data_IF_969031984085
#
_entry.id   IF_969031984085
#
_cell.length_a   1.000
_cell.length_b   1.000
_cell.length_c   1.000
_cell.angle_alpha   90.00
_cell.angle_beta   90.00
_cell.angle_gamma   90.00
#
_symmetry.space_group_name_H-M   'P 1'
#
loop_
_entity.id
_entity.type
_entity.pdbx_description
1 polymer ?
#
# COMPACT_ATOMS: atom_id res chain seq x y z
N UNK A 1 9.61 12.38 10.37
CA UNK A 1 9.01 13.34 8.96
C UNK A 1 7.37 13.27 8.81
N UNK A 2 6.41 14.32 8.52
CA UNK A 2 4.90 14.17 8.20
C UNK A 2 4.87 13.11 7.27
N UNK A 3 3.45 12.53 7.26
CA UNK A 3 3.02 11.43 6.16
C UNK A 3 3.32 12.23 4.83
N UNK A 4 2.58 13.31 4.36
CA UNK A 4 2.34 13.71 2.99
C UNK A 4 3.56 13.87 2.42
N UNK A 5 4.90 14.22 3.10
CA UNK A 5 6.25 14.37 2.94
C UNK A 5 6.95 12.98 2.56
N UNK A 6 6.43 11.93 3.52
CA UNK A 6 6.82 10.76 3.15
C UNK A 6 6.49 9.57 2.35
N UNK A 7 5.15 10.23 1.70
CA UNK A 7 4.26 9.83 0.34
C UNK A 7 4.86 11.10 -0.88
N UNK A 8 5.46 12.03 -0.98
CA UNK A 8 6.40 12.72 -1.92
C UNK A 8 7.72 12.37 -1.93
N UNK A 9 8.50 11.96 -0.89
CA UNK A 9 9.85 11.62 -1.04
C UNK A 9 9.93 10.02 -1.89
N UNK A 10 8.84 9.31 -1.65
CA UNK A 10 8.67 7.75 -1.63
C UNK A 10 8.53 7.66 -3.22
N UNK A 11 7.33 8.60 -3.81
CA UNK A 11 7.04 9.11 -5.12
C UNK A 11 8.49 9.52 -5.94
N UNK A 12 9.01 10.50 -5.41
CA UNK A 12 10.14 11.32 -6.53
C UNK A 12 11.30 10.10 -5.85
N UNK A 13 11.71 8.85 -5.57
CA UNK A 13 12.71 8.04 -4.88
C UNK A 13 12.56 6.63 -5.61
N UNK A 14 10.91 6.54 -5.93
CA UNK A 14 11.19 4.71 -6.16
C UNK A 14 11.67 4.27 -7.87
N UNK A 15 11.75 5.68 -8.62
CA UNK A 15 12.53 5.04 -10.02
C UNK A 15 13.58 4.66 -9.89
N UNK A 16 14.44 5.53 -9.01
CA UNK A 16 16.04 5.26 -8.68
C UNK A 16 16.43 3.98 -7.63
N UNK A 17 15.61 3.71 -6.92
CA UNK A 17 15.80 2.65 -5.96
C UNK A 17 14.63 2.24 -5.10
N UNK A 18 13.89 1.19 -5.81
CA UNK A 18 12.75 0.60 -5.17
C UNK A 18 12.57 -0.19 -4.17
N UNK A 19 14.19 -0.50 -4.06
CA UNK A 19 13.63 -1.29 -2.91
C UNK A 19 14.20 -0.60 -1.35
N UNK A 20 15.23 0.56 -1.57
CA UNK A 20 15.33 1.55 -0.98
C UNK A 20 13.82 2.07 -0.36
N UNK A 21 13.37 2.17 -0.87
CA UNK A 21 11.43 2.74 -0.55
C UNK A 21 10.98 1.90 -0.33
N UNK A 22 10.71 0.28 -0.72
CA UNK A 22 10.13 -0.32 0.00
C UNK A 22 10.67 -0.87 1.58
N UNK A 23 12.03 -1.20 1.75
CA UNK A 23 12.42 -1.05 3.15
C UNK A 23 12.01 -0.15 3.60
N UNK A 24 11.17 1.63 3.56
CA UNK A 24 10.66 2.50 4.09
C UNK A 24 9.32 1.92 4.21
N UNK A 25 8.82 1.43 3.13
CA UNK A 25 7.08 1.13 3.44
C UNK A 25 6.71 0.53 4.36
N UNK A 26 7.54 -0.91 4.91
CA UNK A 26 7.33 -1.68 6.15
C UNK A 26 7.16 -1.14 7.47
N UNK A 27 7.91 0.20 8.03
CA UNK A 27 7.32 0.78 8.57
C UNK A 27 5.95 2.21 8.39
N UNK A 28 5.85 2.64 7.17
CA UNK A 28 5.40 3.51 6.96
C UNK A 28 3.99 3.67 7.93
N UNK A 29 3.14 2.45 8.06
CA UNK A 29 2.02 3.03 8.50
C UNK A 29 1.74 3.92 9.72
N UNK A 30 3.33 3.61 10.75
CA UNK A 30 3.31 4.70 11.93
C UNK A 30 3.40 6.13 11.95
N UNK A 31 3.15 6.28 10.53
CA UNK A 31 3.34 7.87 10.44
C UNK A 31 1.81 8.13 9.86
N UNK A 32 0.99 7.37 10.11
CA UNK A 32 -0.89 7.36 9.73
C UNK A 32 -0.93 8.21 10.68
N UNK A 33 -1.83 9.55 10.37
CA UNK A 33 -2.89 9.73 12.00
C UNK A 33 -4.60 9.79 11.63
N UNK A 34 -4.75 9.63 10.51
CA UNK A 34 -6.00 9.56 9.86
C UNK A 34 -6.13 8.38 8.91
N UNK A 35 -7.14 7.95 8.68
CA UNK A 35 -7.58 6.87 8.16
C UNK A 35 -7.44 7.09 6.40
N UNK A 36 -7.66 8.55 6.07
CA UNK A 36 -7.56 8.97 4.80
C UNK A 36 -6.25 8.65 4.13
N UNK A 37 -5.14 8.46 5.23
CA UNK A 37 -3.69 8.23 4.50
C UNK A 37 -3.70 6.86 4.07
N UNK A 38 -4.59 5.66 4.39
CA UNK A 38 -4.71 4.38 3.90
C UNK A 38 -4.25 4.25 2.19
N UNK A 39 -5.29 5.63 1.19
CA UNK A 39 -5.25 5.13 0.23
C UNK A 39 -3.61 5.67 -0.74
N UNK A 40 -3.44 6.96 -0.43
CA UNK A 40 -1.94 6.73 -0.58
C UNK A 40 -0.69 5.90 -0.46
N UNK A 41 -0.54 5.25 0.97
CA UNK A 41 -0.15 4.72 1.08
C UNK A 41 0.02 3.05 0.49
N UNK A 42 -1.55 2.60 0.34
CA UNK A 42 -2.15 1.21 -0.44
C UNK A 42 -1.39 1.30 -2.24
N UNK A 43 -1.27 2.40 -2.67
CA UNK A 43 -1.28 3.09 -4.04
C UNK A 43 0.78 2.96 -3.48
N UNK A 44 1.13 3.31 -3.22
CA UNK A 44 2.57 3.34 -3.23
C UNK A 44 3.16 1.82 -2.98
N UNK A 45 2.12 0.90 -2.18
CA UNK A 45 2.88 -0.58 -1.87
C UNK A 45 2.37 -1.22 -3.18
N UNK A 46 1.26 -1.23 -3.56
CA UNK A 46 0.92 -1.92 -5.02
C UNK A 46 2.06 -1.34 -6.38
N UNK A 47 2.48 -0.27 -6.51
CA UNK A 47 3.50 0.33 -7.26
C UNK A 47 4.83 -0.65 -7.33
N UNK A 48 5.08 -0.33 -5.81
CA UNK A 48 6.81 -0.17 -5.54
C UNK A 48 6.70 -1.78 -5.30
N UNK A 49 5.78 -2.76 -4.29
CA UNK A 49 6.18 -4.30 -4.57
C UNK A 49 5.91 -4.62 -5.30
N UNK A 50 4.73 -4.26 -6.58
CA UNK A 50 3.83 -4.98 -7.50
C UNK A 50 4.92 -4.81 -8.72
N UNK A 51 4.84 -3.87 -9.12
CA UNK A 51 5.26 -3.20 -10.63
C UNK A 51 6.65 -3.26 -10.64
N UNK A 52 7.28 -2.32 -9.30
CA UNK A 52 8.88 -2.37 -9.67
C UNK A 52 9.62 -3.87 -9.35
N UNK A 53 9.00 -4.19 -8.29
CA UNK A 53 10.07 -5.49 -7.34
C UNK A 53 9.15 -7.05 -8.21
N UNK A 54 8.74 -6.77 -8.08
CA UNK A 54 7.60 -8.49 -7.97
C UNK A 54 7.47 -8.88 -7.37
N UNK A 55 7.82 -8.24 -6.15
CA UNK A 55 7.27 -8.63 -4.68
C UNK A 55 6.27 -8.93 -4.05
N UNK A 56 5.39 -9.96 -4.54
CA UNK A 56 3.51 -9.16 -4.66
C UNK A 56 3.11 -10.07 -3.26
N UNK A 57 4.14 -11.17 -2.46
CA UNK A 57 3.43 -11.56 -1.54
C UNK A 57 4.01 -10.57 -0.23
N UNK A 58 5.38 -9.64 -0.22
CA UNK A 58 5.63 -8.66 0.77
C UNK A 58 4.34 -7.90 0.50
N UNK A 59 4.19 -6.98 -0.77
CA UNK A 59 3.17 -6.20 -1.17
C UNK A 59 1.81 -6.49 -0.30
N UNK A 60 1.37 -7.67 -0.59
CA UNK A 60 0.10 -8.11 0.29
C UNK A 60 -0.40 -8.24 1.41
N UNK A 61 0.94 -8.44 2.06
CA UNK A 61 1.35 -8.35 3.44
C UNK A 61 1.15 -7.05 4.15
N UNK A 62 1.77 -6.02 3.21
CA UNK A 62 1.84 -5.10 3.88
C UNK A 62 0.28 -4.21 3.93
N UNK A 63 -0.69 -4.77 2.75
CA UNK A 63 -2.08 -3.98 2.36
C UNK A 63 -2.80 -4.96 3.36
N UNK A 64 -2.91 -6.27 3.44
CA UNK A 64 -3.38 -7.04 4.89
C UNK A 64 -2.96 -6.36 6.73
N UNK A 65 -1.84 -5.92 6.66
CA UNK A 65 -1.31 -4.86 8.03
C UNK A 65 -1.97 -3.32 7.73
N UNK A 66 -2.24 -3.19 6.62
CA UNK A 66 -2.98 -1.42 6.74
C UNK A 66 -3.98 -1.95 7.22
N UNK A 67 -5.18 -2.73 6.65
CA UNK A 67 -6.77 -2.90 6.79
C UNK A 67 -6.70 -3.49 8.32
N UNK A 68 -5.59 -3.77 8.98
CA UNK A 68 -5.67 -4.19 10.37
C UNK A 68 -5.70 -3.02 11.23
N UNK A 69 -4.72 -1.65 10.56
CA UNK A 69 -4.86 -0.77 11.57
C UNK A 69 -5.57 -0.32 12.37
N UNK A 70 -5.76 0.01 13.08
CA UNK A 70 -6.77 0.75 13.99
C UNK A 70 -7.57 1.86 13.46
N UNK A 71 -6.88 2.62 12.91
CA UNK A 71 -7.21 3.98 11.71
C UNK A 71 -8.44 3.48 10.54
N UNK A 72 -8.25 2.46 10.44
CA UNK A 72 -8.57 1.70 8.83
C UNK A 72 -9.21 0.71 8.90
N UNK A 73 -9.78 -0.41 10.45
CA UNK A 73 -10.80 -1.39 10.19
C UNK A 73 -11.80 -0.79 10.73
N UNK A 74 -12.36 0.54 10.97
CA UNK A 74 -13.48 0.77 10.84
C UNK A 74 -13.96 1.78 10.32
N UNK A 75 -13.19 2.35 9.32
CA UNK A 75 -13.30 3.19 8.30
C UNK A 75 -13.46 2.31 7.04
N UNK A 76 -14.75 2.81 6.20
CA UNK A 76 -15.40 2.58 5.33
C UNK A 76 -14.38 2.82 4.17
N UNK A 77 -13.71 4.10 3.88
CA UNK A 77 -13.51 4.13 2.37
C UNK A 77 -11.85 3.66 2.93
N UNK A 78 -11.27 3.71 3.72
CA UNK A 78 -9.95 3.51 4.00
C UNK A 78 -10.00 1.46 3.36
N UNK A 79 -11.07 0.91 4.16
CA UNK A 79 -11.24 -0.52 3.52
C UNK A 79 -11.19 -0.52 1.94
N UNK A 80 -12.22 0.01 1.60
CA UNK A 80 -12.64 0.09 0.21
C UNK A 80 -11.23 0.49 -0.99
N UNK A 81 -10.92 1.57 -0.19
CA UNK A 81 -9.19 1.59 -0.74
C UNK A 81 -8.23 0.47 -1.03
N UNK A 82 -8.42 -0.21 0.31
CA UNK A 82 -7.66 -1.44 0.46
C UNK A 82 -7.90 -2.59 -0.20
N UNK A 83 -9.49 -2.96 0.00
CA UNK A 83 -10.14 -3.92 -1.11
C UNK A 83 -9.61 -3.68 -2.88
N UNK A 84 -9.17 -2.30 -2.75
CA UNK A 84 -9.02 -2.17 -4.49
C UNK A 84 -7.69 -2.00 -4.50
N UNK A 85 -6.74 -1.90 -3.46
CA UNK A 85 -5.27 -1.96 -4.10
C UNK A 85 -4.96 -3.34 -4.17
N UNK A 86 -5.68 -4.27 -3.41
CA UNK A 86 -5.16 -6.46 -2.94
C UNK A 86 -5.95 -6.54 -4.58
N UNK A 87 -7.04 -5.97 -5.41
CA UNK A 87 -7.55 -6.34 -6.20
C UNK A 87 -6.27 -5.76 -7.21
N UNK A 88 -5.56 -5.05 -7.45
CA UNK A 88 -5.11 -4.44 -8.56
C UNK A 88 -3.66 -5.31 -8.09
N UNK A 89 -3.26 -5.56 -7.09
CA UNK A 89 -2.27 -6.49 -7.00
C UNK A 89 -2.26 -7.77 -7.45
N UNK A 90 -3.46 -8.31 -7.26
CA UNK A 90 -3.77 -9.85 -7.81
C UNK A 90 -3.88 -9.67 -8.93
N UNK A 91 -4.87 -8.56 -9.81
CA UNK A 91 -4.67 -8.71 -11.15
C UNK A 91 -2.91 -8.67 -12.00
N UNK A 92 -2.28 -7.54 -11.00
CA UNK A 92 -1.58 -7.51 -11.42
C UNK A 92 -0.39 -8.69 -11.54
N UNK A 93 -0.73 -9.52 -10.40
CA UNK A 93 0.40 -10.53 -10.45
C UNK A 93 -0.25 -11.55 -11.72
N UNK A 94 -1.39 -11.39 -11.99
CA UNK A 94 -1.89 -12.66 -13.13
C UNK A 94 -3.13 -12.90 -12.43
N UNK A 95 -3.02 -13.23 -11.18
CA UNK A 95 -4.37 -14.03 -10.57
C UNK A 95 -5.90 -13.51 -10.68
N UNK A 96 -6.91 -14.52 -10.39
CA UNK A 96 -8.01 -14.05 -10.69
C UNK A 96 -8.62 -13.15 -9.35
N UNK A 97 -9.15 -11.87 -9.90
CA UNK A 97 -9.94 -11.20 -8.87
C UNK A 97 -10.98 -11.93 -7.93
N UNK A 98 -10.67 -12.20 -6.84
CA UNK A 98 -12.42 -12.68 -6.03
C UNK A 98 -13.69 -11.63 -5.70
N UNK A 99 -14.20 -11.68 -6.55
CA UNK A 99 -15.52 -11.19 -6.47
C UNK A 99 -16.29 -11.31 -5.31
N UNK A 100 -16.49 -10.21 -4.38
CA UNK A 100 -17.17 -10.33 -3.34
C UNK A 100 -18.68 -10.09 -3.98
N UNK A 101 -19.68 -11.38 -4.36
CA UNK A 101 -21.03 -11.64 -4.21
C UNK A 101 -21.78 -10.89 -2.95
#
# INVERSE_FOLDING_TARGET
>A
MLFDQFVQEAWRDHAQDAKAVAARLRGARELMTTAAHASPLSRLIVHVFGEHLGDWDSGERELQRLQQHPLCAHDALAQSALRMAQAALQCARGLPIAVAT
#
